data_IF_286201984280
#
_entry.id   IF_286201984280
#
_cell.length_a   1.000
_cell.length_b   1.000
_cell.length_c   1.000
_cell.angle_alpha   90.00
_cell.angle_beta   90.00
_cell.angle_gamma   90.00
#
_symmetry.space_group_name_H-M   'P 1'
#
loop_
_entity.id
_entity.type
_entity.pdbx_description
1 polymer ?
#
# COMPACT_ATOMS: atom_id res chain seq x y z
N UNK A 1 -6.05 -3.32 3.01
CA UNK A 1 -5.18 -3.57 2.35
C UNK A 1 -4.46 -5.06 2.36
N UNK A 2 -4.41 -5.72 1.42
CA UNK A 2 -4.14 -7.47 1.42
C UNK A 2 -2.95 -6.93 0.33
N UNK A 3 -1.60 -7.05 0.55
CA UNK A 3 -0.27 -7.56 -0.51
C UNK A 3 -0.23 -8.80 -0.24
N UNK A 4 -0.31 -9.71 -1.05
CA UNK A 4 0.27 -10.99 -1.46
C UNK A 4 1.71 -10.51 -2.88
N UNK A 5 2.83 -10.60 -2.14
CA UNK A 5 4.37 -10.47 -2.68
C UNK A 5 4.48 -11.50 -3.81
N UNK A 6 3.82 -12.74 -3.69
CA UNK A 6 4.14 -14.08 -4.14
C UNK A 6 3.44 -15.39 -4.20
N UNK A 7 3.51 -16.12 -4.92
CA UNK A 7 2.82 -17.38 -5.05
C UNK A 7 1.44 -17.09 -6.25
N UNK A 8 0.63 -17.90 -6.53
CA UNK A 8 0.11 -18.23 -7.73
C UNK A 8 -1.43 -16.96 -7.29
N UNK A 9 -1.62 -16.67 -6.29
CA UNK A 9 -2.45 -15.44 -5.89
C UNK A 9 -1.98 -14.38 -5.62
N UNK A 10 -0.88 -14.05 -6.47
CA UNK A 10 0.04 -12.82 -6.01
C UNK A 10 -0.68 -11.32 -6.62
N UNK A 11 -0.97 -10.40 -6.04
CA UNK A 11 -1.24 -9.34 -5.86
C UNK A 11 -0.33 -7.79 -6.08
N UNK A 12 1.17 -8.26 -5.84
CA UNK A 12 2.67 -7.92 -6.01
C UNK A 12 3.29 -8.39 -6.86
N UNK A 13 3.93 -8.49 -7.89
CA UNK A 13 4.78 -8.98 -8.66
C UNK A 13 6.32 -8.16 -8.40
N UNK A 14 7.00 -8.87 -8.27
CA UNK A 14 8.55 -8.04 -8.10
C UNK A 14 8.95 -7.86 -9.82
N UNK A 15 9.49 -6.71 -10.19
CA UNK A 15 9.81 -6.14 -11.49
C UNK A 15 11.16 -6.06 -11.25
N UNK A 16 11.94 -6.04 -10.49
CA UNK A 16 13.88 -5.96 -10.44
C UNK A 16 14.10 -7.43 -9.40
N UNK A 17 15.66 -7.62 -9.49
CA UNK A 17 16.22 -8.04 -9.08
C UNK A 17 16.58 -7.85 -7.52
N UNK A 18 15.82 -8.37 -6.29
CA UNK A 18 16.29 -8.17 -5.23
C UNK A 18 17.90 -8.52 -5.24
N UNK A 19 18.77 -7.39 -4.31
CA UNK A 19 20.31 -7.73 -4.49
C UNK A 19 20.78 -7.77 -3.35
N UNK A 20 19.93 -7.94 -2.28
CA UNK A 20 19.81 -7.84 -0.73
C UNK A 20 18.74 -8.89 -0.15
N UNK A 21 18.75 -9.65 0.92
CA UNK A 21 17.56 -10.48 0.78
C UNK A 21 17.26 -10.27 2.46
N UNK A 22 18.22 -8.80 3.10
CA UNK A 22 17.92 -8.44 4.26
C UNK A 22 16.66 -7.26 3.95
N UNK A 23 17.38 -6.21 3.82
CA UNK A 23 16.72 -5.01 3.30
C UNK A 23 15.82 -5.02 2.23
N UNK A 24 16.06 -6.09 1.50
CA UNK A 24 15.16 -6.53 0.14
C UNK A 24 15.71 -5.06 -1.21
N UNK A 25 17.43 -4.67 -0.81
CA UNK A 25 17.78 -3.63 -1.62
C UNK A 25 17.63 -3.62 -3.28
N UNK A 26 17.36 -3.08 -3.93
CA UNK A 26 17.06 -3.02 -5.35
C UNK A 26 15.57 -3.81 -5.86
N UNK A 27 15.19 -4.29 -4.86
CA UNK A 27 13.46 -4.86 -5.58
C UNK A 27 12.43 -3.79 -5.65
N UNK A 28 11.90 -3.78 -6.66
CA UNK A 28 10.84 -3.45 -6.88
C UNK A 28 9.58 -4.16 -7.19
N UNK A 29 8.35 -3.17 -6.96
CA UNK A 29 7.08 -4.26 -6.89
C UNK A 29 6.45 -3.70 -7.70
N UNK A 30 5.20 -4.00 -8.67
CA UNK A 30 3.87 -3.47 -9.12
C UNK A 30 3.18 -4.49 -8.79
N UNK A 31 2.06 -3.48 -8.31
CA UNK A 31 1.14 -4.11 -6.95
C UNK A 31 -0.22 -3.50 -7.76
N UNK A 32 -1.35 -4.38 -7.29
CA UNK A 32 -2.48 -4.21 -7.37
C UNK A 32 -3.66 -5.17 -6.35
N UNK A 33 -3.36 -4.11 -4.74
CA UNK A 33 -3.78 -5.11 -3.56
C UNK A 33 -5.06 -4.30 -3.37
N UNK A 34 -6.10 -5.68 -2.93
CA UNK A 34 -7.81 -5.54 -2.46
C UNK A 34 -7.64 -4.69 -1.44
N UNK A 35 -8.40 -3.73 -1.84
CA UNK A 35 -9.01 -2.89 -0.16
C UNK A 35 -10.59 -3.30 0.39
N UNK A 36 -10.44 -3.34 1.66
CA UNK A 36 -11.51 -4.50 2.24
C UNK A 36 -11.54 -3.12 3.38
N UNK A 37 -13.27 -3.67 3.82
CA UNK A 37 -13.34 -2.70 4.85
C UNK A 37 -13.13 -3.26 6.26
N UNK A 38 -12.58 -4.42 6.58
CA UNK A 38 -12.04 -5.20 7.68
C UNK A 38 -10.41 -5.56 7.66
N UNK A 39 -9.56 -6.11 8.34
CA UNK A 39 -8.46 -7.37 8.30
C UNK A 39 -8.79 -8.44 7.32
N UNK A 40 -9.98 -8.92 7.48
CA UNK A 40 -10.26 -10.40 6.47
C UNK A 40 -10.75 -9.78 4.94
N UNK A 41 -10.29 -10.91 4.66
CA UNK A 41 -10.02 -10.96 2.88
C UNK A 41 -12.18 -10.27 2.41
N UNK A 42 -12.51 -11.08 2.97
CA UNK A 42 -14.34 -11.62 3.00
C UNK A 42 -14.81 -10.19 3.50
N UNK A 43 -14.08 -9.34 4.00
CA UNK A 43 -14.90 -8.12 5.05
C UNK A 43 -15.80 -7.69 3.99
N UNK A 44 -15.47 -7.42 2.60
CA UNK A 44 -16.16 -6.44 1.99
C UNK A 44 -15.39 -5.35 0.92
N UNK A 45 -15.60 -5.07 -0.25
CA UNK A 45 -14.70 -4.89 -1.02
C UNK A 45 -14.68 -3.04 -0.99
N UNK A 46 -13.58 -2.73 -0.85
CA UNK A 46 -13.40 -0.65 -1.11
C UNK A 46 -13.40 -0.33 -2.03
N UNK A 47 -12.06 -1.25 -3.11
CA UNK A 47 -11.43 -0.32 -3.77
C UNK A 47 -10.38 -1.44 -3.98
N UNK A 48 -9.41 -1.20 -4.76
CA UNK A 48 -8.00 -1.23 -4.94
C UNK A 48 -6.93 -0.26 -4.69
N UNK A 49 -5.43 -1.08 -4.13
CA UNK A 49 -4.44 -0.08 -3.99
C UNK A 49 -3.83 -0.45 -5.16
N UNK A 50 -3.39 0.54 -5.75
CA UNK A 50 -2.26 0.58 -7.54
C UNK A 50 -0.71 1.28 -7.08
N UNK A 51 -0.55 0.22 -7.39
CA UNK A 51 1.18 1.22 -7.87
C UNK A 51 2.62 0.56 -7.37
N UNK A 52 3.72 1.47 -7.44
CA UNK A 52 4.78 0.38 -6.74
C UNK A 52 5.47 0.67 -5.30
N UNK A 53 5.99 -0.14 -5.04
CA UNK A 53 6.94 0.55 -3.95
C UNK A 53 8.85 -0.46 -4.32
N UNK A 54 9.47 0.26 -3.80
CA UNK A 54 10.86 0.01 -4.20
C UNK A 54 11.50 -0.33 -2.65
N UNK A 55 12.40 -0.90 -2.71
CA UNK A 55 13.63 -1.01 -1.81
C UNK A 55 14.79 0.10 -1.64
N UNK A 56 14.48 0.78 -1.35
CA UNK A 56 15.59 1.80 -1.90
C UNK A 56 16.92 1.83 -1.00
N UNK A 57 16.67 1.21 -0.04
CA UNK A 57 18.17 1.41 1.43
C UNK A 57 19.03 0.46 1.42
N UNK A 58 20.01 0.58 1.00
CA UNK A 58 21.13 -0.94 1.44
C UNK A 58 21.19 -1.35 3.12
N UNK A 59 20.64 -0.39 3.38
CA UNK A 59 21.05 -0.88 5.36
C UNK A 59 20.01 -0.66 5.87
N UNK A 60 18.65 -0.47 5.49
CA UNK A 60 17.44 -0.72 6.16
C UNK A 60 16.15 -1.75 5.29
N UNK A 61 15.71 -1.91 6.03
CA UNK A 61 14.32 -3.10 5.46
C UNK A 61 13.23 -1.69 5.62
N UNK A 62 13.59 -0.59 4.78
CA UNK A 62 11.91 0.04 3.97
C UNK A 62 11.76 0.25 2.76
N UNK A 63 10.35 0.52 2.56
CA UNK A 63 9.76 0.59 0.93
C UNK A 63 9.63 2.03 1.09
N UNK A 64 9.93 2.43 -0.34
CA UNK A 64 9.60 4.39 -0.77
C UNK A 64 8.00 3.53 -1.91
N UNK A 65 6.33 4.34 -0.96
CA UNK A 65 5.43 3.80 -2.18
C UNK A 65 4.82 5.10 -2.86
N UNK A 66 5.04 4.75 -4.33
CA UNK A 66 4.19 5.47 -5.00
C UNK A 66 2.77 4.97 -5.48
N UNK A 67 1.77 4.98 -4.82
CA UNK A 67 0.49 4.23 -4.73
C UNK A 67 -0.53 4.99 -4.68
N UNK A 68 -1.33 4.56 -5.59
CA UNK A 68 -3.31 4.83 -5.30
C UNK A 68 -4.14 4.72 -4.41
N UNK A 69 -5.02 4.35 -3.78
CA UNK A 69 -6.01 3.98 -3.19
C UNK A 69 -7.84 4.45 -4.14
N UNK A 70 -7.69 3.41 -4.68
CA UNK A 70 -9.02 3.59 -6.03
C UNK A 70 -10.20 3.00 -5.14
N UNK A 71 -11.18 4.13 -4.57
CA UNK A 71 -12.60 3.63 -3.66
C UNK A 71 -13.05 2.92 -5.50
N UNK A 72 -14.19 2.04 -4.82
CA UNK A 72 -14.82 1.38 -6.10
C UNK A 72 -16.06 1.31 -5.78
N UNK A 73 -16.91 1.55 -4.47
CA UNK A 73 -17.79 1.60 -3.90
C UNK A 73 -18.32 3.10 -3.00
N UNK A 74 -19.34 3.21 -2.88
CA UNK A 74 -19.87 4.30 -2.18
C UNK A 74 -20.37 5.38 -2.86
N UNK A 75 -19.83 6.14 -1.71
CA UNK A 75 -19.51 8.04 -1.98
C UNK A 75 -18.84 8.51 -2.86
N UNK A 76 -17.43 7.23 -2.38
CA UNK A 76 -16.53 7.89 -3.32
C UNK A 76 -15.58 6.61 -4.51
N UNK A 77 -16.94 6.53 -4.82
CA UNK A 77 -16.28 5.89 -6.28
C UNK A 77 -15.82 6.28 -7.48
N UNK A 78 -15.16 5.73 -8.12
CA UNK A 78 -14.61 6.21 -9.36
C UNK A 78 -12.82 7.27 -8.72
N UNK A 79 -13.68 7.66 -7.54
CA UNK A 79 -12.40 8.74 -6.68
C UNK A 79 -10.96 8.12 -6.60
N UNK A 80 -9.46 8.57 -6.18
CA UNK A 80 -9.07 8.10 -5.56
C UNK A 80 -7.53 9.30 -4.56
N UNK A 81 -7.47 8.52 -4.15
CA UNK A 81 -5.76 8.80 -2.93
C UNK A 81 -4.89 9.05 -3.69
N UNK A 82 -3.71 9.59 -3.72
CA UNK A 82 -2.02 9.61 -3.79
C UNK A 82 -1.12 9.18 -2.81
N UNK A 83 -0.92 7.93 -2.24
CA UNK A 83 0.09 7.65 -0.96
C UNK A 83 1.54 8.39 -1.95
N UNK A 84 2.65 8.96 -1.17
CA UNK A 84 3.79 8.91 -1.62
C UNK A 84 4.65 9.25 -0.11
N UNK A 85 5.16 7.88 -0.09
CA UNK A 85 6.56 7.99 1.04
C UNK A 85 6.86 6.95 1.60
N UNK A 86 7.31 7.19 2.75
CA UNK A 86 8.26 5.48 2.84
C UNK A 86 7.89 4.73 3.86
N UNK A 87 8.06 3.45 4.21
CA UNK A 87 6.94 2.69 5.04
C UNK A 87 7.95 1.54 5.52
N UNK A 88 8.92 1.59 6.78
CA UNK A 88 9.56 0.25 7.44
C UNK A 88 8.44 -0.62 7.60
N UNK A 89 8.30 -1.88 6.94
CA UNK A 89 7.53 -2.81 7.56
C UNK A 89 7.79 -3.10 8.77
N UNK A 90 9.31 -3.43 9.40
CA UNK A 90 9.66 -3.31 10.95
C UNK A 90 8.58 -2.98 11.86
N UNK A 91 8.66 -1.38 11.05
CA UNK A 91 7.37 0.04 11.88
C UNK A 91 6.37 -1.41 11.98
N UNK A 92 5.39 -1.16 13.16
CA UNK A 92 3.90 -1.71 13.27
C UNK A 92 3.31 -0.55 12.21
N UNK A 93 3.24 0.76 12.94
CA UNK A 93 2.78 1.70 12.48
C UNK A 93 3.61 2.88 11.62
N UNK A 94 3.30 3.47 10.58
CA UNK A 94 3.87 4.08 9.54
C UNK A 94 2.51 5.38 9.49
N UNK A 95 3.61 6.67 9.13
CA UNK A 95 2.93 7.71 8.23
C UNK A 95 3.08 7.81 6.73
N UNK A 96 2.10 8.14 5.78
CA UNK A 96 2.52 8.10 4.71
C UNK A 96 1.70 9.98 4.24
N UNK A 97 1.94 10.75 3.40
CA UNK A 97 1.66 11.58 3.00
C UNK A 97 0.97 11.31 1.54
N UNK A 98 -0.75 11.88 1.64
CA UNK A 98 -1.51 12.16 0.98
C UNK A 98 -0.94 13.08 0.15
N UNK A 99 -0.66 12.90 -1.00
CA UNK A 99 0.28 14.07 -2.68
C UNK A 99 -0.63 14.53 -3.43
N UNK A 100 -1.79 13.99 -2.92
CA UNK A 100 -2.75 13.76 -4.16
C UNK A 100 -3.89 13.24 -3.91
N UNK A 101 -5.12 13.93 -5.43
CA UNK A 101 -6.64 13.16 -5.13
C UNK A 101 -7.16 12.92 -6.74
N UNK A 102 -7.91 12.62 -7.31
CA UNK A 102 -9.04 12.78 -8.13
C UNK A 102 -10.54 12.37 -8.15
N UNK A 103 -11.62 12.96 -8.58
CA UNK A 103 -12.81 12.88 -8.47
C UNK A 103 -13.15 13.48 -7.35
N UNK A 104 -13.85 12.61 -6.19
CA UNK A 104 -14.00 13.64 -5.41
C UNK A 104 -12.97 14.52 -3.98
N UNK A 105 -12.03 13.65 -4.43
CA UNK A 105 -10.91 14.48 -3.61
C UNK A 105 -10.02 14.97 -4.52
N UNK A 106 -10.72 16.14 -5.24
CA UNK A 106 -9.81 16.62 -6.39
C UNK A 106 -8.94 18.05 -5.09
N UNK A 107 -7.76 18.18 -4.81
CA UNK A 107 -6.91 19.17 -4.61
C UNK A 107 -6.88 18.49 -3.18
N UNK A 108 -6.75 17.06 -2.75
CA UNK A 108 -6.65 16.43 -1.64
C UNK A 108 -5.06 16.42 -0.88
N UNK A 109 -5.43 17.20 0.42
CA UNK A 109 -3.71 16.99 1.07
C UNK A 109 -4.01 16.36 2.34
N UNK A 110 -3.14 15.66 3.05
CA UNK A 110 -3.04 14.95 4.15
C UNK A 110 -2.81 14.09 4.34
N UNK A 111 -2.92 13.13 5.30
CA UNK A 111 -1.87 11.71 5.62
C UNK A 111 -2.88 10.45 5.91
N UNK A 112 -1.87 9.76 5.56
CA UNK A 112 -2.63 8.25 5.95
C UNK A 112 -1.57 7.46 7.35
N UNK A 113 -2.39 6.80 8.16
CA UNK A 113 -1.54 5.99 9.06
C UNK A 113 -1.74 4.80 8.88
N UNK A 114 -0.77 3.83 8.16
CA UNK A 114 -0.84 2.57 7.59
C UNK A 114 -0.24 2.07 9.07
N UNK A 115 -1.10 0.50 9.47
CA UNK A 115 -0.73 -0.07 10.81
C UNK A 115 -0.97 -1.44 10.13
N UNK A 116 0.53 -2.65 11.05
CA UNK A 116 0.66 -3.68 10.29
C UNK A 116 -0.40 -4.35 10.98
N UNK A 117 -1.33 -5.48 10.48
CA UNK A 117 -1.99 -5.86 11.20
C UNK A 117 -0.86 -7.63 10.92
N UNK A 118 -1.15 -7.81 10.02
CA UNK A 118 0.07 -9.24 8.99
C UNK A 118 1.25 -8.89 8.87
N UNK A 119 2.00 -9.52 8.98
CA UNK A 119 3.48 -9.84 8.07
C UNK A 119 3.86 -11.17 7.99
N UNK A 120 3.84 -11.73 6.99
CA UNK A 120 3.84 -13.45 6.45
C UNK A 120 4.65 -13.83 5.86
N UNK A 121 5.92 -14.22 5.93
CA UNK A 121 6.99 -14.46 4.82
C UNK A 121 6.42 -15.48 3.86
N UNK A 122 5.92 -16.81 4.75
CA UNK A 122 6.08 -18.13 4.10
C UNK A 122 4.80 -17.74 3.64
N UNK A 123 3.65 -16.84 3.52
CA UNK A 123 2.44 -17.01 3.26
C UNK A 123 2.51 -15.99 2.30
N UNK A 124 3.37 -14.78 2.09
CA UNK A 124 4.07 -13.91 1.13
C UNK A 124 3.37 -12.99 1.35
N UNK A 125 2.07 -12.75 2.31
CA UNK A 125 1.04 -11.89 2.67
C UNK A 125 1.82 -10.74 3.92
N UNK A 126 0.98 -9.54 3.34
CA UNK A 126 1.04 -7.85 4.09
C UNK A 126 -0.45 -8.12 4.46
N UNK A 127 -1.11 -7.89 5.15
CA UNK A 127 -2.14 -6.87 6.07
C UNK A 127 -1.91 -5.42 6.27
N UNK A 128 -2.55 -4.62 5.98
CA UNK A 128 -2.35 -3.63 6.83
C UNK A 128 -4.02 -2.87 6.61
N UNK A 129 -4.42 -2.00 7.90
CA UNK A 129 -5.40 -1.43 8.26
C UNK A 129 -4.63 0.55 7.88
N UNK A 130 -4.96 1.16 7.29
CA UNK A 130 -5.10 2.10 6.48
C UNK A 130 -6.12 3.18 7.30
N UNK A 131 -6.41 4.18 7.85
CA UNK A 131 -6.57 5.67 8.66
C UNK A 131 -6.15 6.75 7.62
N UNK A 132 -7.09 6.88 7.15
CA UNK A 132 -7.00 8.12 5.91
C UNK A 132 -7.31 9.55 6.09
N UNK A 133 -6.49 10.50 6.87
CA UNK A 133 -7.31 11.61 7.08
C UNK A 133 -7.09 12.71 5.77
N UNK A 134 -7.67 13.16 5.15
CA UNK A 134 -7.79 13.91 3.86
C UNK A 134 -9.05 15.12 4.11
N UNK A 135 -8.35 16.24 3.73
CA UNK A 135 -9.03 17.65 3.54
C UNK A 135 -9.01 17.66 1.51
N UNK A 136 -10.15 17.72 1.14
CA UNK A 136 -10.38 18.01 0.20
C UNK A 136 -11.46 19.68 -0.26
N UNK A 137 -11.92 19.81 -1.44
CA UNK A 137 -13.05 20.87 -1.39
C UNK A 137 -14.30 20.01 -2.39
#
# INVERSE_FOLDING_TARGET
MHDVFGGANATAIPVTKILDNNTFYGGMFVADDPLTLGPDRDSGPVGTGRGTYTFPSQNDFVLEMVYNLRFAHGGYNGSSLCLLGNISPASIVNEVAIAGGTGVFRFARGYAVAKRIVLDFKAQLVVRELNVYVSHY
#
